data_IF_161730146199
#
_entry.id   IF_161730146199
#
_cell.length_a   1.000
_cell.length_b   1.000
_cell.length_c   1.000
_cell.angle_alpha   90.00
_cell.angle_beta   90.00
_cell.angle_gamma   90.00
#
_symmetry.space_group_name_H-M   'P 1'
#
loop_
_entity.id
_entity.type
_entity.pdbx_description
1 polymer ?
#
# COMPACT_ATOMS: atom_id res chain seq x y z
N UNK A 1 9.61 -16.35 17.88
CA UNK A 1 9.21 -14.96 17.82
C UNK A 1 8.56 -14.22 17.31
N UNK A 2 7.73 -13.38 18.26
CA UNK A 2 7.26 -12.61 17.75
C UNK A 2 6.99 -11.54 16.52
N UNK A 3 5.75 -11.68 15.47
CA UNK A 3 6.33 -10.75 14.35
C UNK A 3 4.63 -9.30 14.38
N UNK A 4 5.30 -9.02 14.01
CA UNK A 4 4.15 -7.41 14.45
C UNK A 4 3.71 -6.74 13.36
N UNK A 5 2.48 -7.29 12.85
CA UNK A 5 2.27 -6.32 11.10
C UNK A 5 2.08 -4.82 11.39
N UNK A 6 2.27 -4.30 10.48
CA UNK A 6 2.66 -2.86 10.13
C UNK A 6 1.72 -2.75 8.73
N UNK A 7 0.62 -1.71 9.21
CA UNK A 7 -0.51 -1.86 8.34
C UNK A 7 -0.17 -0.31 8.48
N UNK A 8 -0.27 0.41 7.18
CA UNK A 8 -0.22 1.88 6.90
C UNK A 8 -1.38 1.85 5.61
N UNK A 9 -2.23 3.07 5.95
CA UNK A 9 -3.34 3.23 5.38
C UNK A 9 -2.38 4.23 4.67
N UNK A 10 -2.94 4.18 3.08
CA UNK A 10 -2.48 4.68 1.79
C UNK A 10 -3.34 5.63 1.11
N UNK A 11 -3.02 6.81 1.31
CA UNK A 11 -3.66 7.67 0.93
C UNK A 11 -3.05 8.94 -0.45
N UNK A 12 -3.54 9.57 -1.04
CA UNK A 12 -2.88 10.52 -1.58
C UNK A 12 -1.73 11.13 -1.58
N UNK A 13 -1.34 11.21 -1.15
CA UNK A 13 0.22 11.81 -0.56
C UNK A 13 0.94 10.69 -0.50
N UNK A 14 0.69 9.41 -0.42
CA UNK A 14 1.72 8.62 -0.51
C UNK A 14 1.71 7.44 -2.06
N UNK A 15 0.61 7.91 -2.65
CA UNK A 15 0.47 7.57 -4.68
C UNK A 15 1.94 7.58 -4.86
N UNK A 16 3.00 7.56 -4.40
CA UNK A 16 4.05 7.67 -5.21
C UNK A 16 5.23 6.43 -5.37
N UNK A 17 5.96 6.40 -6.14
CA UNK A 17 6.92 4.95 -6.14
C UNK A 17 7.91 5.26 -5.17
N UNK A 18 8.16 6.51 -4.89
CA UNK A 18 9.24 6.62 -3.89
C UNK A 18 8.94 6.39 -2.29
N UNK A 19 8.04 7.08 -2.19
CA UNK A 19 6.99 7.05 -0.86
C UNK A 19 6.71 5.09 -0.59
N UNK A 20 5.94 4.78 -1.85
CA UNK A 20 5.63 3.66 -1.75
C UNK A 20 6.73 3.08 -1.05
N UNK A 21 8.39 2.92 -2.23
CA UNK A 21 9.02 2.02 -1.65
C UNK A 21 9.62 1.95 -0.41
N UNK A 22 9.53 3.25 0.11
CA UNK A 22 9.91 3.40 1.76
C UNK A 22 9.61 3.27 2.36
N UNK A 23 7.96 2.96 2.54
CA UNK A 23 7.15 1.95 2.94
C UNK A 23 7.52 0.57 3.52
N UNK A 24 7.52 0.26 1.87
CA UNK A 24 8.02 -1.12 2.20
C UNK A 24 9.08 -1.85 2.44
N UNK A 25 10.49 -0.28 2.71
CA UNK A 25 11.90 -1.14 2.77
C UNK A 25 11.62 -1.08 4.51
N UNK A 26 10.39 0.22 4.69
CA UNK A 26 10.59 0.24 6.31
C UNK A 26 9.92 -0.84 7.34
N UNK A 27 9.30 -1.51 6.47
CA UNK A 27 8.60 -3.22 7.16
C UNK A 27 7.20 -2.89 6.77
N UNK A 28 6.46 -2.42 5.75
CA UNK A 28 5.31 -2.13 5.80
C UNK A 28 4.47 -3.64 5.23
N UNK A 29 3.71 -4.28 6.11
CA UNK A 29 2.91 -5.85 5.52
C UNK A 29 1.80 -5.79 4.91
N UNK A 30 1.04 -4.61 5.52
CA UNK A 30 -0.33 -4.45 4.79
C UNK A 30 -0.22 -3.28 3.95
N UNK A 31 -1.08 -2.96 2.92
CA UNK A 31 -1.54 -1.66 2.65
C UNK A 31 -2.62 -1.51 2.67
N UNK A 32 -3.35 -0.60 3.01
CA UNK A 32 -4.71 -0.32 3.85
C UNK A 32 -5.31 0.76 3.06
N UNK A 33 -6.55 0.64 2.28
CA UNK A 33 -6.62 1.62 0.86
C UNK A 33 -8.55 1.87 1.26
N UNK A 34 -8.56 3.30 1.70
CA UNK A 34 -10.09 3.21 1.97
C UNK A 34 -11.32 3.58 0.72
N UNK A 35 -11.82 3.62 0.78
CA UNK A 35 -12.19 3.34 -0.87
C UNK A 35 -13.78 4.80 -0.93
N UNK A 36 -13.91 5.16 0.54
CA UNK A 36 -14.40 6.13 0.62
C UNK A 36 -14.36 7.14 0.27
N UNK A 37 -12.83 7.82 -0.11
CA UNK A 37 -12.29 8.68 -0.44
C UNK A 37 -11.51 8.62 -2.10
N UNK A 38 -11.91 9.28 -2.87
CA UNK A 38 -11.40 9.51 -3.92
C UNK A 38 -12.28 8.86 -5.14
N UNK A 39 -11.48 8.56 -6.36
CA UNK A 39 -12.36 8.09 -7.51
C UNK A 39 -11.83 6.53 -7.78
N UNK A 40 -12.60 5.73 -8.36
CA UNK A 40 -11.91 4.26 -8.72
C UNK A 40 -10.43 4.39 -9.50
N UNK A 41 -10.36 5.42 -10.33
CA UNK A 41 -9.35 5.05 -11.17
C UNK A 41 -7.69 5.48 -10.54
N UNK A 42 -8.29 6.82 -9.13
CA UNK A 42 -7.11 7.04 -8.54
C UNK A 42 -7.18 5.76 -7.59
N UNK A 43 -7.52 4.94 -7.20
CA UNK A 43 -7.20 3.69 -6.24
C UNK A 43 -6.96 2.31 -7.01
N UNK A 44 -7.36 2.59 -8.48
CA UNK A 44 -6.61 1.50 -9.17
C UNK A 44 -5.23 1.32 -9.16
N UNK A 45 -4.98 2.99 -9.42
CA UNK A 45 -3.82 3.69 -9.84
C UNK A 45 -2.52 3.22 -8.10
N UNK A 46 -3.31 2.97 -7.31
CA UNK A 46 -2.61 3.27 -6.22
C UNK A 46 -2.09 1.82 -6.13
N UNK A 47 -3.05 0.33 -6.26
CA UNK A 47 -3.23 -0.58 -5.98
C UNK A 47 -2.34 -1.45 -6.81
N UNK A 48 -2.17 -0.70 -8.36
CA UNK A 48 -1.48 -1.31 -9.05
C UNK A 48 0.10 -0.39 -8.95
N UNK A 49 0.25 0.60 -8.20
CA UNK A 49 1.54 0.91 -7.85
C UNK A 49 2.38 -0.23 -6.61
N UNK A 50 1.31 -0.26 -5.64
CA UNK A 50 1.70 -1.11 -4.66
C UNK A 50 2.17 -2.73 -5.07
N UNK A 51 1.20 -3.16 -6.21
CA UNK A 51 1.75 -4.56 -7.05
C UNK A 51 3.04 -4.35 -7.26
N UNK A 52 3.27 -2.97 -8.42
CA UNK A 52 4.80 -3.18 -8.93
C UNK A 52 6.02 -3.06 -7.76
N UNK A 53 5.61 -1.65 -7.07
CA UNK A 53 6.45 -2.24 -5.76
C UNK A 53 6.95 -3.54 -5.33
N UNK A 54 5.84 -4.15 -4.80
CA UNK A 54 6.34 -5.00 -4.01
C UNK A 54 6.83 -6.43 -4.77
N UNK A 55 6.38 -6.33 -6.11
CA UNK A 55 7.47 -7.32 -7.15
C UNK A 55 8.65 -6.72 -7.33
N UNK A 56 9.01 -5.75 -7.27
CA UNK A 56 10.03 -5.29 -7.29
C UNK A 56 11.31 -5.35 -6.17
N UNK A 57 10.38 -5.05 -5.26
CA UNK A 57 11.22 -5.27 -3.84
C UNK A 57 11.41 -7.15 -3.13
N UNK A 58 9.96 -7.86 -4.07
CA UNK A 58 10.09 -8.90 -4.09
C UNK A 58 9.68 -9.33 -2.32
N UNK A 59 8.66 -8.23 -1.91
CA UNK A 59 8.54 -8.37 -0.72
C UNK A 59 6.51 -9.02 -0.60
N UNK A 60 6.49 -9.64 0.33
CA UNK A 60 4.57 -10.35 0.37
C UNK A 60 3.70 -9.10 1.15
N UNK A 61 3.54 -8.27 0.57
CA UNK A 61 2.78 -7.02 0.98
C UNK A 61 1.31 -7.19 0.32
N UNK A 62 0.65 -7.12 1.57
CA UNK A 62 -1.10 -7.66 1.57
C UNK A 62 -1.67 -6.23 1.46
N UNK A 63 -2.83 -6.21 0.26
CA UNK A 63 -3.39 -5.02 -0.12
C UNK A 63 -5.14 -5.42 0.76
N UNK A 64 -5.27 -4.09 1.55
CA UNK A 64 -6.41 -4.28 2.22
C UNK A 64 -7.60 -3.15 1.91
N UNK A 65 -8.58 -3.31 1.47
CA UNK A 65 -9.91 -2.88 0.68
C UNK A 65 -10.93 -2.77 1.81
N UNK A 66 -10.90 -1.14 2.28
CA UNK A 66 -12.22 -1.07 3.08
C UNK A 66 -12.54 0.02 2.44
N UNK A 67 -14.12 0.19 2.68
CA UNK A 67 -15.28 0.49 2.73
C UNK A 67 -16.22 1.01 3.72
N UNK A 68 -16.77 2.26 3.27
CA UNK A 68 -17.50 3.01 4.90
C UNK A 68 -19.06 2.71 4.10
#
# INVERSE_FOLDING_TARGET
MRKTKIVCTIGPACSNEKTMTELCLAGMNVARLNFSHGTHEGHLEIINLIKSVREKLNLPIAIKLETI
#
